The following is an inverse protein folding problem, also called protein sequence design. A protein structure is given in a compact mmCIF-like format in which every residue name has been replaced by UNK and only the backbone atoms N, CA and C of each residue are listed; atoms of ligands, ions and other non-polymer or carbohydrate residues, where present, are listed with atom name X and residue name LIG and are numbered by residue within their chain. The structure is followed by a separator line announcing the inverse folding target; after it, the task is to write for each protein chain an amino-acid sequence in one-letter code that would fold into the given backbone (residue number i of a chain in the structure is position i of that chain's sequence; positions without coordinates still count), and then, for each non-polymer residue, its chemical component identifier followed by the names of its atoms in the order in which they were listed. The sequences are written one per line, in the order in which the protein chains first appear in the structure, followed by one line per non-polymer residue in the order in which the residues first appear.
data_IF_953735475779
#
_entry.id   IF_953735475779
#
_cell.length_a   1.000
_cell.length_b   1.000
_cell.length_c   1.000
_cell.angle_alpha   90.00
_cell.angle_beta   90.00
_cell.angle_gamma   90.00
#
_symmetry.space_group_name_H-M   'P 1'
#
loop_
_entity.id
_entity.type
_entity.pdbx_description
1 polymer ?
#
# COMPACT_ATOMS: atom_id res chain seq x y z
N UNK A 1 -44.55 -11.99 5.84
CA UNK A 1 -45.32 -10.57 5.81
C UNK A 1 -43.77 -9.65 5.14
N UNK A 2 -44.10 -8.33 4.96
CA UNK A 2 -43.17 -7.55 4.57
C UNK A 2 -42.94 -6.56 5.56
N UNK A 3 -42.10 -6.34 6.21
CA UNK A 3 -42.05 -5.49 7.34
C UNK A 3 -41.50 -3.83 6.60
N UNK A 4 -42.40 -3.06 6.80
CA UNK A 4 -42.38 -1.72 6.22
C UNK A 4 -41.29 -0.74 7.19
N UNK A 5 -40.46 -0.08 6.86
CA UNK A 5 -39.60 1.15 7.52
C UNK A 5 -40.03 2.01 6.79
N UNK A 6 -40.63 3.44 7.91
CA UNK A 6 -40.10 4.44 7.09
C UNK A 6 -39.69 5.80 8.19
N UNK A 7 -38.64 6.09 7.16
CA UNK A 7 -37.66 6.80 7.56
C UNK A 7 -37.78 8.16 6.48
N UNK A 8 -37.72 8.98 7.55
CA UNK A 8 -37.51 10.83 7.38
C UNK A 8 -36.28 11.01 6.48
N UNK A 9 -36.32 11.55 5.80
CA UNK A 9 -34.94 12.08 4.86
C UNK A 9 -34.68 13.21 4.18
N UNK A 10 -33.52 14.08 4.82
CA UNK A 10 -33.37 15.21 4.11
C UNK A 10 -32.74 15.02 2.50
N UNK A 11 -33.20 16.26 1.86
CA UNK A 11 -32.84 16.42 0.55
C UNK A 11 -31.53 15.77 0.16
N UNK A 12 -30.45 15.88 0.73
CA UNK A 12 -28.51 15.55 0.63
C UNK A 12 -29.07 14.13 0.94
N UNK A 13 -29.58 13.30 2.04
CA UNK A 13 -29.12 12.31 2.03
C UNK A 13 -29.99 11.33 1.08
N UNK A 14 -31.26 11.70 0.82
CA UNK A 14 -31.75 10.96 -0.39
C UNK A 14 -31.30 10.80 -1.72
N UNK A 15 -30.39 12.14 -2.26
CA UNK A 15 -29.53 12.17 -3.29
C UNK A 15 -27.90 11.22 -2.83
N UNK A 16 -27.96 11.37 -1.99
CA UNK A 16 -27.04 10.21 -1.55
C UNK A 16 -27.13 8.77 -1.95
N UNK A 17 -28.35 8.48 -1.18
CA UNK A 17 -29.14 6.93 -1.74
C UNK A 17 -29.35 6.94 -3.24
N UNK A 18 -29.47 7.95 -3.97
CA UNK A 18 -29.56 7.47 -5.33
C UNK A 18 -28.41 7.33 -6.03
N UNK A 19 -27.60 8.44 -5.41
CA UNK A 19 -25.92 8.17 -6.11
C UNK A 19 -25.24 6.13 -5.70
N UNK A 20 -25.84 5.80 -4.52
CA UNK A 20 -25.53 4.32 -4.22
C UNK A 20 -26.14 3.56 -5.04
N UNK A 21 -27.70 3.51 -5.37
CA UNK A 21 -28.04 2.69 -6.22
C UNK A 21 -27.98 2.75 -7.57
N UNK A 22 -27.23 3.99 -7.80
CA UNK A 22 -27.23 4.30 -9.49
C UNK A 22 -25.82 3.25 -9.37
N UNK A 23 -24.83 3.14 -8.28
CA UNK A 23 -23.34 3.12 -8.97
C UNK A 23 -23.29 1.32 -8.50
N UNK A 24 -24.64 0.95 -7.68
CA UNK A 24 -24.82 -0.35 -7.48
C UNK A 24 -25.79 -1.06 -8.51
N UNK A 25 -26.13 -0.35 -9.32
CA UNK A 25 -27.44 -0.76 -10.55
C UNK A 25 -28.82 -1.25 -9.66
N UNK A 26 -28.82 -0.51 -8.55
CA UNK A 26 -30.24 -1.01 -8.04
C UNK A 26 -31.55 -0.66 -7.93
N UNK A 27 -32.17 -0.92 -9.36
CA UNK A 27 -33.18 -0.51 -10.10
C UNK A 27 -34.37 -1.50 -9.52
N UNK A 28 -35.99 -0.75 -9.67
CA UNK A 28 -37.13 -1.09 -8.90
C UNK A 28 -37.49 -1.48 -10.14
N UNK A 29 -38.65 -2.03 -10.57
CA UNK A 29 -39.47 -3.12 -11.54
C UNK A 29 -39.70 -1.83 -12.42
N UNK A 30 -39.83 -0.52 -12.35
CA UNK A 30 -40.41 0.22 -13.07
C UNK A 30 -39.25 0.92 -13.77
N UNK A 31 -37.85 0.66 -13.59
CA UNK A 31 -36.42 0.86 -14.03
C UNK A 31 -36.14 1.99 -13.33
N UNK A 32 -36.61 2.53 -12.45
CA UNK A 32 -36.27 3.68 -11.64
C UNK A 32 -35.25 3.47 -10.83
N UNK A 33 -34.29 4.43 -9.89
CA UNK A 33 -33.27 3.69 -8.83
C UNK A 33 -33.84 3.53 -7.53
N UNK A 34 -33.64 2.75 -6.81
CA UNK A 34 -34.45 1.77 -5.56
C UNK A 34 -33.60 2.08 -4.83
N UNK A 35 -33.61 3.99 -4.18
CA UNK A 35 -33.25 3.85 -2.71
C UNK A 35 -33.28 3.09 -1.48
N UNK A 36 -34.22 2.44 -1.20
CA UNK A 36 -35.32 1.18 -0.45
C UNK A 36 -33.96 0.49 -0.74
N UNK A 37 -33.61 -0.24 -1.89
CA UNK A 37 -32.71 -1.38 -2.30
C UNK A 37 -30.74 -0.63 -1.57
N UNK A 38 -30.99 0.73 -1.51
CA UNK A 38 -29.35 1.13 -1.49
C UNK A 38 -29.19 1.49 0.04
N UNK A 39 -30.89 1.66 0.57
CA UNK A 39 -30.51 1.93 2.18
C UNK A 39 -30.31 0.27 2.92
N UNK A 40 -31.21 -0.95 2.23
CA UNK A 40 -30.73 -1.87 2.83
C UNK A 40 -29.01 -2.45 2.77
N UNK A 41 -29.27 -1.77 1.32
CA UNK A 41 -27.33 -2.32 1.45
C UNK A 41 -26.54 -1.70 2.60
N UNK A 42 -26.81 -0.15 2.37
CA UNK A 42 -25.95 0.42 3.50
C UNK A 42 -26.24 -0.25 5.04
N UNK A 43 -27.57 -0.62 5.49
CA UNK A 43 -27.72 -1.43 7.00
C UNK A 43 -27.00 -2.36 7.10
N UNK A 44 -27.35 -3.19 5.67
CA UNK A 44 -26.64 -4.29 5.78
C UNK A 44 -25.12 -4.33 5.86
N UNK A 45 -24.41 -3.52 5.19
CA UNK A 45 -23.22 -3.19 5.19
C UNK A 45 -22.76 -3.03 6.52
N UNK A 46 -23.29 -1.99 7.29
CA UNK A 46 -23.02 -1.46 8.91
C UNK A 46 -23.49 -2.85 9.55
N UNK A 47 -24.44 -3.50 9.40
CA UNK A 47 -24.48 -4.64 10.36
C UNK A 47 -23.14 -5.55 10.34
N UNK A 48 -22.92 -5.55 9.26
CA UNK A 48 -21.50 -6.54 8.83
C UNK A 48 -20.60 -5.94 9.10
N UNK A 49 -20.52 -4.49 9.50
CA UNK A 49 -19.57 -3.91 9.42
C UNK A 49 -18.85 -3.98 11.14
N UNK A 50 -19.44 -4.15 11.76
CA UNK A 50 -19.71 -4.64 13.49
C UNK A 50 -17.77 -5.38 13.50
N UNK A 51 -17.54 -5.61 12.34
CA UNK A 51 -16.01 -5.96 12.76
C UNK A 51 -14.94 -5.38 12.03
N UNK A 52 -15.47 -4.35 11.42
CA UNK A 52 -14.18 -3.21 10.63
C UNK A 52 -14.68 -2.28 10.10
N UNK A 53 -14.76 -0.97 10.80
CA UNK A 53 -14.88 0.27 10.67
C UNK A 53 -13.74 0.61 9.12
N UNK A 54 -15.13 0.41 8.12
CA UNK A 54 -14.50 0.69 6.58
C UNK A 54 -13.90 2.16 6.34
N UNK A 55 -12.26 1.97 6.20
CA UNK A 55 -12.12 3.49 6.05
C UNK A 55 -12.13 3.00 4.72
N UNK A 56 -12.00 4.43 4.02
CA UNK A 56 -12.82 5.08 2.56
C UNK A 56 -11.44 4.27 1.71
N UNK A 57 -12.21 3.51 0.53
CA UNK A 57 -11.15 2.29 -0.17
C UNK A 57 -10.36 3.14 -0.93
N UNK A 58 -10.93 4.69 -1.29
CA UNK A 58 -9.86 5.86 -2.08
C UNK A 58 -8.47 5.97 -1.63
N UNK A 59 -8.94 6.25 0.13
CA UNK A 59 -7.65 6.18 0.94
C UNK A 59 -7.11 5.49 1.48
N UNK A 60 -7.40 4.26 1.14
CA UNK A 60 -6.25 2.85 1.15
C UNK A 60 -5.97 2.87 0.03
N UNK A 61 -6.41 3.71 -0.98
CA UNK A 61 -5.45 3.38 -2.70
C UNK A 61 -4.41 3.78 -2.55
N UNK A 62 -4.35 5.36 -1.86
CA UNK A 62 -3.43 5.98 -2.10
C UNK A 62 -2.48 5.82 -0.91
N UNK A 63 -2.74 5.39 -0.02
CA UNK A 63 -1.65 4.21 1.17
C UNK A 63 -0.83 3.31 0.35
N UNK A 64 -1.41 2.84 0.09
CA UNK A 64 -0.86 1.37 -0.46
C UNK A 64 -0.03 1.78 -1.69
N UNK A 65 -0.62 2.96 -2.59
CA UNK A 65 0.55 3.45 -3.11
C UNK A 65 2.20 4.07 -3.13
N UNK A 66 1.73 5.10 -1.60
CA UNK A 66 3.06 5.05 -0.95
C UNK A 66 3.82 4.26 -0.38
N UNK A 67 3.30 3.52 0.22
CA UNK A 67 3.37 2.35 0.86
C UNK A 67 4.42 1.36 -0.19
N UNK A 68 4.16 1.05 -1.36
CA UNK A 68 4.77 0.69 -2.08
C UNK A 68 5.85 1.41 -2.60
N UNK A 69 5.74 2.64 -2.85
CA UNK A 69 6.78 3.42 -3.20
C UNK A 69 8.27 3.55 -2.59
N UNK A 70 7.91 3.76 -0.92
CA UNK A 70 8.59 3.43 0.20
C UNK A 70 9.32 1.91 0.05
N UNK A 71 8.67 1.14 -0.12
CA UNK A 71 9.52 -0.22 -0.27
C UNK A 71 10.76 -0.13 -1.67
N UNK A 72 10.01 0.61 -2.36
CA UNK A 72 11.00 0.52 -4.13
C UNK A 72 12.09 0.97 -3.25
N UNK A 73 12.29 2.47 -2.82
CA UNK A 73 12.91 3.01 -2.18
C UNK A 73 14.14 2.50 -1.25
N UNK A 74 13.70 1.60 -0.56
CA UNK A 74 14.53 0.63 0.89
C UNK A 74 15.06 -0.52 -0.32
N UNK A 75 14.40 -0.99 -1.19
CA UNK A 75 14.94 -1.74 -2.10
C UNK A 75 16.08 -1.71 -2.83
N UNK A 76 15.80 -0.38 -3.52
CA UNK A 76 16.14 -0.47 -4.83
C UNK A 76 17.84 0.11 -4.52
N UNK A 77 18.39 0.49 -3.53
CA UNK A 77 20.21 0.42 -2.94
C UNK A 77 20.75 -1.25 -3.13
N UNK A 78 19.58 -1.67 -2.70
CA UNK A 78 20.07 -3.31 -2.53
C UNK A 78 20.35 -4.02 -3.72
N UNK A 79 19.30 -3.79 -4.70
CA UNK A 79 19.30 -4.11 -6.29
C UNK A 79 20.66 -3.60 -6.49
N UNK A 80 20.75 -2.46 -6.71
CA UNK A 80 22.02 -1.52 -7.19
C UNK A 80 23.42 -2.26 -6.57
N UNK A 81 23.60 -2.17 -5.74
CA UNK A 81 24.82 -2.90 -5.03
C UNK A 81 24.92 -3.93 -5.37
N UNK A 82 24.18 -5.35 -5.15
CA UNK A 82 23.74 -6.51 -5.94
C UNK A 82 24.91 -6.60 -7.63
N UNK A 83 24.05 -5.97 -8.42
CA UNK A 83 24.03 -5.97 -9.80
C UNK A 83 25.84 -5.05 -9.77
N UNK A 84 26.13 -4.13 -9.04
CA UNK A 84 27.12 -3.26 -9.21
C UNK A 84 28.21 -4.00 -8.78
N UNK A 85 28.30 -5.48 -7.85
CA UNK A 85 29.43 -6.07 -7.55
C UNK A 85 28.99 -7.30 -8.54
N UNK A 86 28.16 -7.76 -8.92
CA UNK A 86 28.14 -8.85 -9.32
C UNK A 86 28.54 -8.64 -11.31
N UNK A 87 28.59 -7.48 -11.84
CA UNK A 87 29.15 -6.88 -12.81
C UNK A 87 30.47 -6.88 -12.68
N UNK A 88 30.99 -6.17 -11.41
CA UNK A 88 32.61 -6.06 -11.41
C UNK A 88 33.41 -7.34 -10.72
N UNK A 89 32.94 -8.62 -10.17
CA UNK A 89 33.46 -9.85 -9.87
C UNK A 89 33.00 -10.82 -11.09
N UNK A 90 31.84 -10.54 -12.28
CA UNK A 90 32.04 -10.95 -13.94
C UNK A 90 33.14 -10.60 -14.70
N UNK A 91 33.70 -9.49 -14.60
CA UNK A 91 35.19 -8.85 -15.05
C UNK A 91 36.30 -9.21 -14.31
N UNK A 92 36.61 -9.73 -13.09
CA UNK A 92 37.91 -9.94 -12.81
C UNK A 92 37.72 -11.62 -12.19
N UNK A 93 39.23 -11.89 -12.32
CA UNK A 93 39.71 -12.93 -11.28
C UNK A 93 39.43 -12.23 -9.93
N UNK A 94 38.73 -12.88 -9.12
CA UNK A 94 38.52 -12.45 -7.89
C UNK A 94 39.33 -13.05 -6.54
N UNK A 95 40.25 -12.23 -6.47
CA UNK A 95 41.12 -12.36 -5.12
C UNK A 95 39.98 -12.09 -3.95
N UNK A 96 40.57 -12.20 -2.73
CA UNK A 96 39.83 -11.93 -1.40
C UNK A 96 40.02 -10.01 -1.40
N UNK A 97 41.35 -9.70 -1.23
CA UNK A 97 41.54 -8.41 -1.42
C UNK A 97 40.92 -7.71 -2.63
N UNK A 98 41.02 -7.87 -3.85
CA UNK A 98 39.53 -7.47 -4.97
C UNK A 98 38.42 -7.25 -4.58
N UNK A 99 37.60 -8.58 -4.02
CA UNK A 99 36.24 -8.67 -3.22
C UNK A 99 35.69 -7.55 -2.70
N UNK A 100 36.81 -7.39 -1.73
CA UNK A 100 37.09 -6.19 -0.41
C UNK A 100 36.89 -5.13 -1.56
N UNK A 101 37.60 -4.57 -2.14
CA UNK A 101 37.66 -3.24 -2.96
C UNK A 101 36.26 -3.14 -3.80
N UNK A 102 36.05 -4.32 -4.28
CA UNK A 102 35.24 -4.23 -4.58
C UNK A 102 33.65 -3.67 -4.03
N UNK A 103 33.60 -4.75 -3.02
CA UNK A 103 32.29 -4.31 -1.96
C UNK A 103 32.21 -2.58 -1.47
N UNK A 104 33.79 -2.16 -1.20
CA UNK A 104 33.99 -0.68 -0.84
C UNK A 104 33.74 0.48 -2.02
N UNK A 105 33.78 0.05 -2.59
CA UNK A 105 33.48 0.89 -4.11
C UNK A 105 32.12 0.72 -4.21
N UNK A 106 31.48 -0.62 -3.94
CA UNK A 106 30.09 -0.39 -4.09
C UNK A 106 29.28 0.73 -2.98
N UNK A 107 29.38 0.57 -1.97
CA UNK A 107 29.26 1.61 -0.87
C UNK A 107 29.23 3.05 -1.34
N UNK A 108 30.77 3.37 -1.84
CA UNK A 108 30.60 4.74 -2.06
C UNK A 108 29.79 5.17 -3.32
N UNK A 109 29.87 4.08 -4.52
CA UNK A 109 28.72 4.60 -5.55
C UNK A 109 27.27 4.56 -4.81
N UNK A 110 26.66 4.27 -3.96
CA UNK A 110 25.54 3.83 -3.44
C UNK A 110 25.44 5.44 -2.63
N UNK A 111 26.30 5.23 -2.14
CA UNK A 111 26.01 6.79 -1.27
C UNK A 111 25.93 7.80 -2.11
N UNK A 112 26.93 8.32 -3.34
CA UNK A 112 26.38 8.71 -4.44
C UNK A 112 25.11 9.16 -4.98
N UNK A 113 24.65 7.78 -5.59
CA UNK A 113 23.36 7.47 -6.31
C UNK A 113 22.42 7.57 -5.28
N UNK A 114 21.80 6.71 -4.51
CA UNK A 114 21.26 6.57 -3.63
C UNK A 114 20.98 7.57 -1.89
N UNK A 115 22.16 8.41 -2.10
CA UNK A 115 22.01 8.82 -0.39
C UNK A 115 20.86 9.38 0.00
N UNK A 116 20.56 10.16 -1.10
CA UNK A 116 19.12 10.76 -1.25
C UNK A 116 18.20 10.32 -0.84
N UNK A 117 18.02 9.12 -1.46
CA UNK A 117 16.66 8.02 -1.44
C UNK A 117 16.61 7.30 -0.39
N UNK A 118 18.04 7.05 0.50
CA UNK A 118 18.62 6.41 1.61
C UNK A 118 17.38 7.46 2.77
N UNK A 119 17.80 8.31 2.63
CA UNK A 119 17.56 9.35 3.68
C UNK A 119 16.17 9.88 3.74
N UNK A 120 15.07 9.36 2.74
CA UNK A 120 13.88 9.59 2.66
C UNK A 120 12.32 8.83 3.94
N UNK A 121 12.14 9.58 4.91
CA UNK A 121 11.56 9.45 5.51
C UNK A 121 10.20 8.34 5.46
N UNK A 122 10.25 6.87 5.71
CA UNK A 122 8.89 5.85 5.38
C UNK A 122 8.19 5.94 6.93
N UNK A 123 7.46 6.42 5.98
CA UNK A 123 5.96 6.42 7.49
C UNK A 123 5.04 5.21 7.25
N UNK A 124 5.25 4.26 6.03
CA UNK A 124 3.81 3.62 5.82
C UNK A 124 4.50 2.08 6.06
N UNK A 125 5.50 2.09 5.91
CA UNK A 125 6.33 0.64 5.99
C UNK A 125 7.12 0.47 7.36
N UNK A 126 7.32 0.02 8.03
CA UNK A 126 8.12 -0.46 9.13
C UNK A 126 9.72 -0.92 8.50
N UNK A 127 10.55 0.29 9.21
CA UNK A 127 12.36 -0.09 8.85
C UNK A 127 13.47 -0.51 9.14
N UNK A 128 13.91 -1.06 9.29
CA UNK A 128 15.15 -1.51 10.17
C UNK A 128 16.59 -1.13 9.37
N UNK A 129 17.58 -1.26 9.70
CA UNK A 129 18.91 -1.19 9.77
C UNK A 129 20.09 -2.61 9.04
N UNK A 130 20.26 -2.55 8.15
CA UNK A 130 21.26 -3.53 8.02
C UNK A 130 22.31 -3.38 8.72
N UNK A 131 23.52 -4.51 7.97
CA UNK A 131 25.21 -4.29 8.91
C UNK A 131 25.73 -2.60 8.55
N UNK A 132 25.62 -2.43 7.34
CA UNK A 132 25.68 -1.38 6.32
C UNK A 132 25.11 0.02 6.69
N UNK A 133 24.16 0.07 7.98
CA UNK A 133 23.43 1.07 7.90
C UNK A 133 22.36 2.12 6.41
N UNK A 134 22.06 0.64 5.82
CA UNK A 134 21.25 0.86 4.86
C UNK A 134 19.84 0.66 5.54
N UNK A 135 18.51 1.04 4.96
CA UNK A 135 17.45 0.61 5.35
C UNK A 135 17.20 -0.68 4.35
N UNK A 136 16.42 -1.55 5.39
CA UNK A 136 15.88 -3.12 4.82
C UNK A 136 14.45 -2.74 5.36
N UNK A 137 13.61 -3.89 4.98
CA UNK A 137 12.57 -4.34 5.19
C UNK A 137 12.57 -5.80 5.92
N UNK A 138 12.38 -5.86 7.45
CA UNK A 138 13.01 -7.18 8.23
C UNK A 138 12.19 -7.84 7.90
N UNK A 139 12.44 -8.98 7.77
CA UNK A 139 12.37 -10.30 7.68
C UNK A 139 10.92 -11.51 8.52
N UNK A 140 11.31 -10.33 9.54
CA UNK A 140 10.53 -10.85 11.01
C UNK A 140 8.71 -10.89 10.73
N UNK A 141 8.63 -11.91 10.58
CA UNK A 141 6.92 -12.41 10.44
C UNK A 141 6.11 -11.25 11.86
N UNK A 142 6.49 -11.25 12.87
CA UNK A 142 6.06 -10.66 13.98
C UNK A 142 5.96 -9.08 13.73
N UNK A 143 6.90 -8.54 13.10
CA UNK A 143 6.89 -6.83 12.85
C UNK A 143 6.63 -6.76 11.51
N UNK A 144 6.52 -7.48 10.05
CA UNK A 144 6.24 -7.40 9.21
C UNK A 144 4.50 -6.88 8.99
N UNK A 145 3.84 -5.83 8.70
CA UNK A 145 2.33 -5.82 8.79
C UNK A 145 1.77 -5.96 7.33
N UNK A 146 2.33 -6.94 6.59
CA UNK A 146 2.00 -7.67 5.95
C UNK A 146 1.21 -9.16 6.26
N UNK A 147 0.04 -9.22 6.54
CA UNK A 147 -0.71 -10.02 6.83
C UNK A 147 -2.07 -10.00 5.77
#
# INVERSE_FOLDING_TARGET
MAQHINIKLTEEEENFLKKIALDNQFYKKSGELSEGKALKYLISKAINSDEELVENEEDNSHKNIEKMLEQVCITLPHILQSSYISAQSSLSQLSTEKGQTIRNNSLAYLAVTCGQIQDLDCKNNYVSYNDRAMKTIPIDEDKNKWK
#
